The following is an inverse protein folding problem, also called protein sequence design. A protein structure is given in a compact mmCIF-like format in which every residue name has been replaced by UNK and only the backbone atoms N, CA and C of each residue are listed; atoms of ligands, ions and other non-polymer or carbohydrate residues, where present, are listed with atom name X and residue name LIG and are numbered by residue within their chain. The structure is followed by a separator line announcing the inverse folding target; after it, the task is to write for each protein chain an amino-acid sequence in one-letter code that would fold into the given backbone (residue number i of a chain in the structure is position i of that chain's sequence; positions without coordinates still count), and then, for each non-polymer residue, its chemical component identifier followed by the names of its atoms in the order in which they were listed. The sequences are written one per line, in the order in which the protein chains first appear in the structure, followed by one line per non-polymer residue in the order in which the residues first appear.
data_IF_410466229006
#
_entry.id   IF_410466229006
#
_cell.length_a   1.000
_cell.length_b   1.000
_cell.length_c   1.000
_cell.angle_alpha   90.00
_cell.angle_beta   90.00
_cell.angle_gamma   90.00
#
_symmetry.space_group_name_H-M   'P 1'
#
loop_
_entity.id
_entity.type
_entity.pdbx_description
1 polymer ?
#
# COMPACT_ATOMS: atom_id res chain seq x y z
N UNK A 1 -5.91 -21.70 18.72
CA UNK A 1 -6.30 -20.97 17.64
C UNK A 1 -5.54 -19.89 16.77
N UNK A 2 -4.67 -19.80 16.48
CA UNK A 2 -4.48 -18.34 16.09
C UNK A 2 -5.48 -17.43 15.25
N UNK A 3 -5.73 -16.10 16.12
CA UNK A 3 -6.97 -14.85 15.38
C UNK A 3 -6.38 -14.79 14.13
N UNK A 4 -5.18 -14.30 13.75
CA UNK A 4 -4.49 -13.61 12.30
C UNK A 4 -5.07 -14.49 11.11
N UNK A 5 -4.93 -13.05 10.18
CA UNK A 5 -5.47 -13.64 9.12
C UNK A 5 -4.64 -14.10 8.28
N UNK A 6 -4.32 -15.48 7.95
CA UNK A 6 -3.98 -15.64 6.98
C UNK A 6 -2.92 -15.01 5.33
N UNK A 7 -1.66 -14.61 5.45
CA UNK A 7 -1.41 -14.35 4.20
C UNK A 7 -1.79 -12.78 3.82
N UNK A 8 -2.46 -11.92 4.74
CA UNK A 8 -3.34 -11.00 4.41
C UNK A 8 -2.16 -10.16 4.43
N UNK A 9 -1.14 -9.68 4.48
CA UNK A 9 -0.08 -9.02 4.20
C UNK A 9 0.44 -8.68 2.86
N UNK A 10 0.08 -10.19 2.20
CA UNK A 10 0.55 -10.29 1.00
C UNK A 10 -0.11 -9.15 -0.24
N UNK A 11 -1.63 -8.77 0.21
CA UNK A 11 -2.35 -8.15 -0.39
C UNK A 11 -2.83 -6.48 -0.10
N UNK A 12 -1.96 -6.49 1.00
CA UNK A 12 -2.32 -5.30 2.09
C UNK A 12 -1.83 -3.83 0.89
N UNK A 13 -2.62 -2.24 1.68
CA UNK A 13 -1.37 -1.19 1.05
C UNK A 13 -0.44 -0.82 2.13
N UNK A 14 -0.19 -1.97 2.85
CA UNK A 14 0.70 -1.09 4.04
C UNK A 14 -0.08 0.04 5.15
N UNK A 15 -1.06 0.80 4.74
CA UNK A 15 -1.10 1.50 5.61
C UNK A 15 -1.73 1.57 7.06
N UNK A 16 -1.05 0.85 7.83
CA UNK A 16 -0.93 0.13 8.85
C UNK A 16 -1.84 0.90 10.08
N UNK A 17 -1.55 2.45 9.59
CA UNK A 17 -2.27 3.58 10.60
C UNK A 17 -3.70 3.79 10.82
N UNK A 18 -4.08 3.07 9.72
CA UNK A 18 -5.33 3.19 8.90
C UNK A 18 -6.06 2.01 9.00
N UNK A 19 -5.38 1.01 9.20
CA UNK A 19 -6.20 -0.63 8.75
C UNK A 19 -6.70 -0.98 10.03
N UNK A 20 -8.32 -1.38 9.56
CA UNK A 20 -9.30 -1.91 10.55
C UNK A 20 -8.62 -3.32 11.31
N UNK A 21 -7.72 -3.92 10.57
CA UNK A 21 -6.97 -5.19 10.92
C UNK A 21 -6.15 -5.66 11.09
N UNK A 22 -5.17 -4.16 11.94
CA UNK A 22 -3.89 -4.41 12.83
C UNK A 22 -4.30 -5.70 13.94
N UNK A 23 -5.54 -5.89 14.64
CA UNK A 23 -5.81 -6.35 15.70
C UNK A 23 -5.57 -8.05 15.09
N UNK A 24 -5.61 -8.21 14.35
CA UNK A 24 -5.81 -9.37 13.52
C UNK A 24 -4.63 -9.79 12.33
N UNK A 25 -3.47 -8.82 12.02
CA UNK A 25 -2.51 -9.09 11.44
C UNK A 25 -1.23 -9.31 12.31
N UNK A 26 -0.56 -10.75 11.88
CA UNK A 26 0.40 -11.43 12.35
C UNK A 26 1.55 -10.52 12.30
N UNK A 27 1.46 -9.53 10.76
CA UNK A 27 3.04 -9.07 10.62
C UNK A 27 2.85 -7.47 11.28
N UNK A 28 1.73 -7.17 11.84
CA UNK A 28 2.00 -5.68 12.45
C UNK A 28 2.26 -6.09 14.21
N UNK A 29 1.52 -7.19 14.31
CA UNK A 29 1.45 -7.39 15.85
C UNK A 29 3.35 -8.17 15.97
N UNK A 30 3.68 -8.73 15.00
CA UNK A 30 5.24 -8.88 14.66
C UNK A 30 6.39 -8.13 15.07
N UNK A 31 6.22 -7.05 14.08
CA UNK A 31 6.87 -5.67 13.72
C UNK A 31 6.70 -4.94 15.55
N UNK A 32 5.50 -5.09 15.70
CA UNK A 32 5.71 -3.94 17.60
C UNK A 32 6.10 -4.73 18.37
N UNK A 33 6.35 -6.45 18.23
CA UNK A 33 7.11 -7.02 19.11
C UNK A 33 9.02 -7.10 18.90
N UNK A 34 9.14 -6.74 17.96
CA UNK A 34 10.63 -6.50 17.04
C UNK A 34 11.10 -5.15 17.53
N UNK A 35 10.17 -4.31 17.50
CA UNK A 35 10.93 -2.80 17.29
C UNK A 35 11.92 -2.25 18.15
N UNK A 36 12.10 -3.27 19.58
CA UNK A 36 13.01 -2.58 20.95
C UNK A 36 14.20 -3.86 20.71
N UNK A 37 14.35 -5.20 19.70
CA UNK A 37 14.42 -6.62 19.39
C UNK A 37 16.34 -6.27 19.19
N UNK A 38 17.12 -6.48 19.63
CA UNK A 38 18.84 -6.67 19.36
C UNK A 38 18.95 -7.68 18.33
N UNK A 39 19.21 -7.66 17.24
CA UNK A 39 19.40 -8.69 16.14
C UNK A 39 20.42 -9.76 16.78
N UNK A 40 21.37 -8.81 17.59
CA UNK A 40 22.42 -9.69 18.37
C UNK A 40 22.04 -10.15 19.44
N UNK A 41 20.81 -10.47 19.66
CA UNK A 41 20.45 -11.26 21.28
C UNK A 41 20.19 -12.29 20.52
N UNK A 42 20.46 -13.92 20.61
CA UNK A 42 20.75 -15.47 20.53
C UNK A 42 18.72 -15.51 20.11
N UNK A 43 18.00 -15.09 21.47
CA UNK A 43 16.56 -15.42 21.12
C UNK A 43 15.97 -14.35 20.25
N UNK A 44 16.42 -13.47 19.08
CA UNK A 44 16.01 -12.60 18.41
C UNK A 44 14.89 -13.26 16.92
N UNK A 45 16.03 -14.33 16.30
CA UNK A 45 16.09 -15.30 15.17
C UNK A 45 15.12 -16.42 15.28
N UNK A 46 15.12 -16.83 16.80
CA UNK A 46 14.08 -17.62 17.14
C UNK A 46 12.42 -16.90 17.14
N UNK A 47 12.33 -15.57 17.52
CA UNK A 47 11.28 -14.96 18.24
C UNK A 47 10.68 -14.55 16.74
N UNK A 48 11.75 -14.12 15.07
CA UNK A 48 11.35 -13.95 13.89
C UNK A 48 10.60 -14.63 13.10
N UNK A 49 11.50 -16.74 13.27
CA UNK A 49 10.99 -17.13 12.71
C UNK A 49 9.22 -17.88 13.59
N UNK A 50 8.97 -17.84 14.80
CA UNK A 50 8.10 -18.05 15.23
C UNK A 50 6.74 -16.90 14.53
N UNK A 51 7.14 -15.85 14.56
CA UNK A 51 6.33 -14.95 14.05
C UNK A 51 5.98 -15.19 12.35
N UNK A 52 7.27 -15.48 11.53
CA UNK A 52 7.14 -16.04 10.43
C UNK A 52 6.17 -16.85 10.12
N UNK A 53 5.96 -18.38 10.87
CA UNK A 53 5.27 -19.44 10.99
C UNK A 53 3.35 -18.82 11.47
N UNK A 54 3.48 -18.03 12.55
CA UNK A 54 1.94 -17.82 12.40
C UNK A 54 1.59 -16.54 11.39
N UNK A 55 2.36 -15.81 10.58
CA UNK A 55 1.96 -14.91 9.52
C UNK A 55 1.61 -16.07 8.47
N UNK A 56 2.06 -17.22 8.30
CA UNK A 56 1.56 -18.20 7.17
C UNK A 56 0.69 -18.97 7.57
N UNK A 57 0.56 -19.06 8.72
CA UNK A 57 -0.31 -20.35 9.35
C UNK A 57 0.06 -21.66 9.50
N UNK A 58 1.71 -21.30 9.60
CA UNK A 58 2.59 -22.91 9.54
C UNK A 58 2.30 -23.47 11.14
N UNK A 59 2.42 -24.91 11.56
CA UNK A 59 3.09 -25.22 12.53
C UNK A 59 4.09 -24.73 12.53
N UNK A 60 4.67 -24.01 14.25
CA UNK A 60 5.60 -23.57 14.62
C UNK A 60 6.88 -24.70 13.85
N UNK A 61 7.93 -24.75 13.29
CA UNK A 61 9.09 -25.65 12.73
C UNK A 61 9.52 -26.35 14.17
N UNK A 62 9.75 -27.87 14.04
CA UNK A 62 10.35 -27.95 15.09
C UNK A 62 11.61 -27.44 15.74
N UNK A 63 12.13 -27.66 16.90
CA UNK A 63 12.72 -27.08 17.64
C UNK A 63 14.25 -26.87 17.36
N UNK A 64 14.29 -27.74 16.30
CA UNK A 64 15.56 -27.95 15.81
C UNK A 64 16.08 -27.29 13.98
N UNK A 65 15.35 -26.31 13.71
CA UNK A 65 15.34 -25.27 12.57
C UNK A 65 17.02 -25.10 12.78
N UNK A 66 18.25 -25.80 12.35
CA UNK A 66 19.34 -24.95 12.16
C UNK A 66 19.78 -24.06 10.96
N UNK A 67 19.23 -23.18 11.54
CA UNK A 67 19.63 -21.46 10.74
C UNK A 67 20.90 -21.33 10.74
N UNK A 68 21.63 -21.22 10.04
CA UNK A 68 22.69 -20.25 10.13
C UNK A 68 22.80 -19.77 9.70
N UNK A 69 22.96 -18.22 10.79
CA UNK A 69 22.80 -16.66 10.41
C UNK A 69 24.58 -16.35 9.83
N UNK A 70 24.85 -16.43 8.98
CA UNK A 70 26.39 -15.40 8.43
C UNK A 70 26.09 -14.49 7.72
N UNK A 71 27.11 -13.62 7.46
CA UNK A 71 27.49 -13.16 6.65
C UNK A 71 28.05 -13.32 4.87
N UNK A 72 26.65 -12.97 4.29
CA UNK A 72 27.11 -13.18 2.50
C UNK A 72 28.52 -13.05 1.93
N UNK A 73 29.29 -13.93 1.09
CA UNK A 73 29.89 -13.96 0.41
C UNK A 73 30.04 -12.74 -0.16
N UNK A 74 31.37 -12.20 -0.62
CA UNK A 74 31.41 -11.13 -2.01
C UNK A 74 31.07 -11.67 -3.27
N UNK A 75 31.29 -13.01 -3.24
CA UNK A 75 30.50 -13.77 -4.14
C UNK A 75 29.17 -13.67 -4.63
N UNK A 76 28.40 -14.32 -3.54
CA UNK A 76 26.65 -14.17 -3.23
C UNK A 76 26.24 -13.19 -3.95
N UNK A 77 27.66 -11.55 -2.85
CA UNK A 77 26.74 -10.63 -3.25
C UNK A 77 26.95 -9.87 -4.70
N UNK A 78 27.50 -10.26 -5.09
CA UNK A 78 27.79 -10.07 -6.64
C UNK A 78 26.92 -10.19 -7.35
N UNK A 79 26.47 -12.06 -7.03
CA UNK A 79 25.48 -12.67 -8.26
C UNK A 79 24.09 -12.12 -7.55
N UNK A 80 23.85 -11.43 -6.73
CA UNK A 80 22.39 -10.76 -5.98
C UNK A 80 22.33 -9.73 -6.83
N UNK A 81 23.98 -9.34 -6.69
CA UNK A 81 23.41 -7.56 -7.74
C UNK A 81 23.14 -7.86 -8.73
N UNK A 82 24.34 -8.87 -10.06
CA UNK A 82 24.01 -9.26 -11.20
C UNK A 82 22.15 -9.94 -11.62
N UNK A 83 22.03 -10.54 -10.76
CA UNK A 83 20.45 -10.97 -11.13
C UNK A 83 19.65 -10.09 -10.83
N UNK A 84 19.65 -9.27 -9.63
CA UNK A 84 18.83 -7.88 -9.33
C UNK A 84 19.06 -6.87 -10.98
N UNK A 85 19.83 -6.52 -11.40
CA UNK A 85 20.21 -5.93 -12.03
C UNK A 85 19.75 -6.40 -13.58
N UNK A 86 20.02 -7.98 -13.96
CA UNK A 86 18.70 -8.19 -14.83
C UNK A 86 17.38 -8.37 -14.68
N UNK A 87 16.97 -8.50 -13.85
CA UNK A 87 15.35 -8.14 -13.48
C UNK A 87 15.06 -6.89 -14.14
N UNK A 88 16.23 -6.25 -13.30
CA UNK A 88 15.54 -4.80 -13.34
C UNK A 88 15.61 -4.49 -14.94
N UNK A 89 16.89 -4.99 -15.45
CA UNK A 89 16.60 -4.76 -17.30
C UNK A 89 15.35 -5.25 -18.23
N UNK A 90 15.24 -6.07 -17.53
CA UNK A 90 13.88 -7.19 -17.71
C UNK A 90 12.48 -5.95 -17.75
N UNK A 91 12.51 -5.94 -16.44
CA UNK A 91 10.87 -5.02 -16.04
C UNK A 91 11.33 -3.82 -16.59
N UNK A 92 12.06 -2.83 -16.79
CA UNK A 92 12.08 -2.06 -17.61
C UNK A 92 11.79 -2.04 -18.92
N UNK A 93 11.82 -3.37 -19.73
CA UNK A 93 10.89 -3.15 -21.13
C UNK A 93 9.58 -3.72 -20.77
N UNK A 94 9.31 -3.84 -19.67
CA UNK A 94 7.91 -4.17 -19.41
C UNK A 94 6.80 -2.69 -19.84
N UNK A 95 5.80 -2.86 -20.06
CA UNK A 95 4.84 -2.08 -20.61
C UNK A 95 4.20 -1.47 -19.57
N UNK A 96 3.96 -2.09 -18.88
CA UNK A 96 2.67 -2.23 -17.83
C UNK A 96 4.08 -1.08 -16.38
N UNK A 97 5.26 -1.71 -16.34
CA UNK A 97 6.20 -1.39 -15.48
C UNK A 97 6.52 0.28 -15.74
N UNK A 98 6.54 0.15 -17.39
CA UNK A 98 6.58 1.66 -17.68
C UNK A 98 6.24 2.46 -17.49
N UNK A 99 4.26 2.23 -17.51
CA UNK A 99 3.38 3.00 -17.18
C UNK A 99 3.59 3.62 -16.26
N UNK A 100 3.60 2.45 -14.99
CA UNK A 100 3.82 2.96 -13.32
C UNK A 100 4.96 4.16 -13.19
N UNK A 101 6.07 3.81 -13.73
CA UNK A 101 6.97 4.69 -13.58
C UNK A 101 7.29 6.21 -14.37
N UNK A 102 6.14 6.37 -15.35
CA UNK A 102 6.30 7.52 -15.94
C UNK A 102 4.80 8.48 -14.90
N UNK A 103 3.73 7.27 -14.63
CA UNK A 103 2.69 8.04 -13.63
C UNK A 103 3.44 8.86 -12.50
N UNK A 104 4.25 8.05 -12.03
CA UNK A 104 4.86 8.13 -10.22
C UNK A 104 5.58 9.43 -10.90
N UNK A 105 6.60 9.49 -12.05
CA UNK A 105 7.50 10.73 -12.30
C UNK A 105 6.59 12.18 -12.14
N UNK A 106 5.88 12.00 -13.31
CA UNK A 106 4.09 12.98 -12.87
C UNK A 106 3.97 13.60 -11.58
N UNK A 107 3.93 12.51 -10.99
CA UNK A 107 3.58 12.47 -9.44
C UNK A 107 4.08 13.57 -8.78
N UNK A 108 5.10 12.91 -8.96
CA UNK A 108 6.82 13.55 -8.05
C UNK A 108 6.67 14.85 -8.27
N UNK A 109 7.02 15.04 -9.72
CA UNK A 109 7.25 16.36 -10.17
C UNK A 109 5.86 17.63 -9.49
N UNK A 110 5.10 17.07 -9.38
CA UNK A 110 3.46 17.78 -8.32
C UNK A 110 4.16 17.93 -7.18
N UNK A 111 4.24 16.99 -6.38
CA UNK A 111 4.76 16.51 -5.19
C UNK A 111 5.91 17.76 -4.87
N UNK A 112 6.36 17.81 -5.44
CA UNK A 112 7.78 18.39 -5.08
C UNK A 112 8.30 19.88 -6.25
N UNK A 113 7.02 20.82 -6.51
CA UNK A 113 6.76 21.76 -6.77
C UNK A 113 6.37 22.75 -5.42
N UNK A 114 7.26 22.71 -4.61
CA UNK A 114 7.24 23.95 -3.44
C UNK A 114 7.48 25.04 -4.02
N UNK A 115 7.38 25.60 -4.69
CA UNK A 115 6.96 26.92 -5.53
C UNK A 115 5.48 27.18 -5.24
N UNK A 116 4.63 26.30 -5.93
CA UNK A 116 3.18 26.24 -6.05
C UNK A 116 2.82 26.01 -4.92
N UNK A 117 3.14 24.58 -4.51
CA UNK A 117 2.62 24.49 -3.04
C UNK A 117 2.58 25.80 -1.96
N UNK A 118 3.82 26.51 -1.92
CA UNK A 118 3.76 27.82 -0.97
C UNK A 118 3.06 28.47 -1.61
N UNK A 119 2.88 29.03 -3.08
CA UNK A 119 2.01 30.40 -3.38
C UNK A 119 0.38 29.81 -3.06
N UNK A 120 -0.11 28.92 -2.92
CA UNK A 120 -1.59 28.18 -2.75
C UNK A 120 -1.44 28.56 -1.09
N UNK A 121 -0.76 27.84 -0.07
CA UNK A 121 -0.86 28.31 1.29
C UNK A 121 -0.52 29.94 1.62
N UNK A 122 0.22 30.38 0.44
CA UNK A 122 0.30 32.25 1.29
C UNK A 122 -1.11 32.97 0.92
N UNK A 123 -1.72 32.06 -0.66
CA UNK A 123 -2.70 32.75 -0.89
C UNK A 123 -4.17 32.60 0.36
N UNK A 124 -4.10 31.13 0.77
CA UNK A 124 -5.03 30.97 1.55
C UNK A 124 -5.04 31.92 2.73
N UNK A 125 -3.74 31.84 3.17
CA UNK A 125 -3.76 32.66 4.90
C UNK A 125 -3.96 34.22 4.37
N UNK A 126 -3.67 34.31 2.94
CA UNK A 126 -3.68 36.13 3.11
C UNK A 126 -5.48 36.35 2.96
N UNK A 127 -6.16 35.12 2.34
CA UNK A 127 -7.50 35.09 2.11
C UNK A 127 -8.28 35.20 4.05
N UNK A 128 -7.61 34.42 4.64
CA UNK A 128 -7.60 34.56 6.40
C UNK A 128 -7.48 36.02 6.73
N UNK A 129 -6.52 36.56 6.91
CA UNK A 129 -6.01 37.63 6.80
C UNK A 129 -6.73 38.94 6.60
N UNK A 130 -7.27 39.03 5.86
CA UNK A 130 -8.19 39.85 5.07
C UNK A 130 -9.92 39.50 5.32
N UNK A 131 -9.92 38.48 6.33
CA UNK A 131 -11.59 38.31 6.71
C UNK A 131 -11.92 37.49 5.83
N UNK A 132 -11.63 37.35 4.38
CA UNK A 132 -12.74 36.59 3.27
C UNK A 132 -13.13 35.43 3.50
N UNK A 133 -12.26 34.42 4.32
CA UNK A 133 -12.50 33.38 5.04
C UNK A 133 -12.15 33.14 6.47
N UNK A 134 -13.11 32.41 7.34
CA UNK A 134 -12.26 32.12 8.36
C UNK A 134 -10.70 31.72 8.81
N UNK A 135 -10.12 31.84 9.61
CA UNK A 135 -8.72 30.86 10.04
C UNK A 135 -9.30 29.49 10.23
N UNK A 136 -10.22 28.67 11.17
CA UNK A 136 -10.47 27.14 10.68
C UNK A 136 -10.82 27.09 9.41
N UNK A 137 -11.76 27.31 8.43
CA UNK A 137 -11.32 26.99 7.21
C UNK A 137 -9.97 26.68 6.56
N UNK A 138 -9.43 28.09 6.57
CA UNK A 138 -8.14 28.01 6.10
C UNK A 138 -7.47 27.19 6.72
N UNK A 139 -7.51 26.49 7.75
CA UNK A 139 -6.55 25.31 8.53
C UNK A 139 -7.69 23.95 7.93
N UNK A 140 -8.24 23.88 7.68
CA UNK A 140 -9.28 22.56 7.13
C UNK A 140 -9.28 22.54 6.06
N UNK A 141 -8.79 23.59 5.02
CA UNK A 141 -8.19 23.02 3.55
C UNK A 141 -6.87 22.85 3.63
N UNK A 142 -6.28 23.22 4.50
CA UNK A 142 -4.66 22.86 4.52
C UNK A 142 -4.72 21.28 5.23
N UNK A 143 -5.15 21.07 6.20
CA UNK A 143 -5.30 19.38 6.83
C UNK A 143 -5.80 18.49 5.11
N UNK A 144 -7.01 18.75 4.57
CA UNK A 144 -7.29 18.15 3.40
C UNK A 144 -6.46 17.82 2.52
N UNK A 145 -5.62 19.26 1.89
CA UNK A 145 -4.36 19.64 1.04
C UNK A 145 -3.40 18.44 1.46
N UNK A 146 -3.12 18.09 2.84
CA UNK A 146 -2.12 17.41 3.39
C UNK A 146 -2.66 16.17 3.32
N UNK A 147 -3.72 15.39 4.03
CA UNK A 147 -4.10 14.13 3.40
C UNK A 147 -4.37 13.58 2.20
N UNK A 148 -4.39 14.52 1.10
CA UNK A 148 -4.21 14.11 0.02
C UNK A 148 -3.06 14.21 -0.91
N UNK A 149 -1.98 14.84 -0.09
CA UNK A 149 -0.45 14.55 -0.79
C UNK A 149 -0.27 13.53 -0.41
N UNK A 150 -0.83 13.42 0.93
CA UNK A 150 0.08 12.08 1.86
C UNK A 150 -0.29 10.56 0.94
N UNK A 151 -2.05 10.81 0.93
CA UNK A 151 -2.56 9.36 0.20
C UNK A 151 -1.53 9.67 -1.63
N UNK A 152 -1.87 10.25 -1.84
CA UNK A 152 -1.15 10.35 -3.38
C UNK A 152 0.38 10.04 -3.44
N UNK A 153 1.50 10.76 -2.63
CA UNK A 153 2.79 9.78 -2.69
C UNK A 153 2.40 8.62 -1.80
N UNK A 154 1.94 8.07 -0.94
CA UNK A 154 1.63 6.48 -0.41
C UNK A 154 1.31 5.76 -1.32
N UNK A 155 -0.15 6.06 -1.74
CA UNK A 155 -0.59 5.04 -2.45
C UNK A 155 0.35 4.77 -4.19
N UNK A 156 1.03 5.85 -4.80
CA UNK A 156 2.00 5.89 -5.70
C UNK A 156 3.18 4.65 -5.40
N UNK A 157 3.69 4.96 -4.63
CA UNK A 157 4.66 4.09 -3.93
C UNK A 157 4.27 2.95 -4.08
N UNK A 158 3.35 2.88 -3.63
CA UNK A 158 2.71 1.04 -3.05
C UNK A 158 1.98 0.63 -4.37
N UNK A 159 1.68 1.14 -5.13
CA UNK A 159 1.09 0.84 -6.62
C UNK A 159 2.34 0.07 -7.21
N UNK A 160 3.04 1.08 -7.66
CA UNK A 160 4.87 0.64 -8.35
C UNK A 160 5.29 -0.69 -7.70
N UNK A 161 5.33 -0.47 -6.57
CA UNK A 161 5.65 -2.17 -6.14
C UNK A 161 5.08 -3.02 -6.20
N UNK A 162 3.60 -2.86 -5.84
CA UNK A 162 2.43 -3.81 -6.18
C UNK A 162 2.81 -4.79 -7.83
N UNK A 163 2.52 -3.85 -8.50
CA UNK A 163 2.44 -3.73 -10.04
C UNK A 163 4.37 -4.67 -10.45
N UNK A 164 5.49 -4.35 -10.03
CA UNK A 164 6.50 -5.04 -10.00
C UNK A 164 6.04 -6.49 -9.48
N UNK A 165 6.12 -6.49 -8.02
CA UNK A 165 5.62 -8.21 -7.20
C UNK A 165 4.74 -8.80 -8.56
N UNK A 166 3.80 -8.25 -9.08
CA UNK A 166 2.46 -9.01 -9.89
C UNK A 166 3.30 -9.53 -11.20
N UNK A 167 4.00 -8.84 -12.01
CA UNK A 167 4.57 -8.99 -13.37
C UNK A 167 5.81 -10.21 -13.22
N UNK A 168 6.86 -9.70 -11.63
CA UNK A 168 7.31 -10.55 -11.50
C UNK A 168 7.13 -11.92 -11.39
N UNK A 169 5.68 -12.31 -10.66
CA UNK A 169 5.44 -13.40 -10.26
C UNK A 169 4.08 -14.11 -11.39
N UNK A 170 3.78 -13.01 -12.03
CA UNK A 170 3.38 -13.39 -13.36
C UNK A 170 4.53 -14.36 -14.38
N UNK A 171 5.56 -14.33 -14.29
CA UNK A 171 6.70 -14.76 -15.10
C UNK A 171 7.33 -15.70 -14.41
N UNK A 172 6.91 -16.37 -13.35
CA UNK A 172 7.17 -17.19 -12.93
C UNK A 172 8.34 -17.38 -11.46
N UNK A 173 9.02 -15.97 -11.86
CA UNK A 173 10.07 -15.66 -10.61
C UNK A 173 9.99 -15.22 -9.16
N UNK A 174 8.33 -15.22 -8.57
CA UNK A 174 7.72 -15.02 -7.73
C UNK A 174 7.75 -16.13 -7.00
N UNK A 175 7.06 -15.98 -5.58
CA UNK A 175 6.93 -17.07 -4.75
C UNK A 175 5.62 -17.94 -5.39
N UNK A 176 5.73 -19.55 -4.85
CA UNK A 176 4.22 -19.74 -5.42
C UNK A 176 2.92 -19.66 -4.84
N UNK A 177 3.47 -19.23 -3.61
CA UNK A 177 2.29 -18.99 -2.30
C UNK A 177 1.48 -17.52 -2.37
N UNK A 178 1.80 -16.07 -3.40
CA UNK A 178 2.05 -15.28 -3.98
C UNK A 178 1.35 -15.43 -5.79
N UNK A 179 -0.31 -14.89 -5.52
CA UNK A 179 -0.69 -14.75 -6.63
C UNK A 179 -0.17 -13.37 -7.25
N UNK A 180 -0.09 -13.22 -8.35
CA UNK A 180 0.20 -11.85 -9.27
C UNK A 180 -1.35 -11.48 -9.74
N UNK A 181 -2.52 -12.03 -9.97
CA UNK A 181 -3.28 -11.24 -10.10
C UNK A 181 -4.28 -10.79 -8.64
N UNK A 182 -3.86 -11.43 -7.34
CA UNK A 182 -3.53 -10.98 -6.10
C UNK A 182 -3.20 -9.23 -5.60
N UNK A 183 -1.73 -9.46 -6.14
CA UNK A 183 -0.91 -8.42 -6.44
C UNK A 183 -1.48 -6.88 -7.10
N UNK A 184 -1.86 -7.06 -8.32
CA UNK A 184 -2.70 -6.70 -9.31
C UNK A 184 -3.47 -6.02 -8.45
N UNK A 185 -4.66 -6.69 -8.07
CA UNK A 185 -6.15 -5.87 -7.09
C UNK A 185 -5.37 -5.30 -6.20
N UNK A 186 -4.40 -5.54 -5.69
CA UNK A 186 -4.14 -4.64 -4.57
C UNK A 186 -3.14 -2.79 -5.28
N UNK A 187 -2.95 -3.47 -6.38
CA UNK A 187 -2.21 -2.39 -6.81
C UNK A 187 -3.13 -1.78 -7.36
N UNK A 188 -4.26 -1.74 -8.15
CA UNK A 188 -5.34 -1.03 -8.52
C UNK A 188 -6.56 -0.76 -7.44
N UNK A 189 -6.19 -1.18 -6.08
CA UNK A 189 -7.18 -0.85 -4.71
C UNK A 189 -6.10 1.01 -4.91
N UNK A 190 -4.47 0.61 -4.76
CA UNK A 190 -4.02 1.66 -4.37
C UNK A 190 -4.04 2.77 -5.61
N UNK A 191 -4.14 2.68 -6.54
CA UNK A 191 -4.55 3.76 -8.04
C UNK A 191 -5.91 4.11 -7.79
N UNK A 192 -6.81 3.43 -7.43
CA UNK A 192 -7.89 3.96 -6.92
C UNK A 192 -8.08 4.92 -6.10
N UNK A 193 -7.44 4.71 -4.59
CA UNK A 193 -6.91 5.55 -3.44
C UNK A 193 -6.56 7.07 -4.27
N UNK A 194 -4.99 6.36 -4.68
CA UNK A 194 -4.44 8.00 -5.37
C UNK A 194 -5.43 8.47 -6.37
N UNK A 195 -6.44 8.46 -7.25
CA UNK A 195 -7.42 8.81 -7.67
C UNK A 195 -8.41 9.58 -6.97
N UNK A 196 -8.58 9.04 -6.12
CA UNK A 196 -9.43 9.62 -4.82
C UNK A 196 -9.25 10.92 -4.42
N UNK A 197 -7.05 10.67 -4.02
CA UNK A 197 -6.94 11.90 -3.00
C UNK A 197 -6.34 12.67 -4.59
N UNK A 198 -5.86 12.43 -5.37
CA UNK A 198 -5.75 13.49 -6.53
C UNK A 198 -7.23 14.27 -6.91
N UNK A 199 -8.39 13.77 -6.85
CA UNK A 199 -9.81 14.12 -7.47
C UNK A 199 -9.97 15.21 -6.05
N UNK A 200 -10.35 14.68 -4.97
CA UNK A 200 -9.93 15.78 -3.57
C UNK A 200 -8.88 17.41 -3.83
N UNK A 201 -8.10 17.18 -4.15
CA UNK A 201 -6.99 18.14 -4.33
C UNK A 201 -7.01 18.89 -5.66
N UNK A 202 -8.25 18.39 -6.80
CA UNK A 202 -8.22 18.98 -7.90
C UNK A 202 -9.76 20.10 -7.44
N UNK A 203 -10.74 19.04 -6.45
CA UNK A 203 -11.69 20.36 -6.09
C UNK A 203 -11.50 21.33 -5.43
N UNK A 204 -9.85 21.68 -4.54
CA UNK A 204 -9.73 22.18 -4.05
C UNK A 204 -8.81 23.18 -4.64
N UNK A 205 -8.08 23.01 -5.72
CA UNK A 205 -7.46 23.39 -6.63
C UNK A 205 -7.71 23.01 -7.88
N UNK A 206 -8.38 23.69 -8.86
CA UNK A 206 -8.89 23.67 -10.45
C UNK A 206 -7.80 23.62 -10.78
N UNK A 207 -6.86 23.17 -10.70
CA UNK A 207 -5.33 23.46 -11.53
C UNK A 207 -5.25 22.10 -12.86
N UNK A 208 -5.71 22.75 -13.95
CA UNK A 208 -5.69 22.25 -15.63
C UNK A 208 -4.10 22.31 -15.86
N UNK A 209 -2.89 23.12 -15.43
CA UNK A 209 -1.99 22.80 -15.96
C UNK A 209 -1.06 21.53 -15.15
N UNK A 210 -1.52 21.90 -13.99
CA UNK A 210 -0.47 20.56 -13.13
C UNK A 210 -0.80 19.61 -12.32
N UNK A 211 -2.68 19.66 -11.99
CA UNK A 211 -3.53 18.65 -11.68
C UNK A 211 -3.97 17.70 -12.32
N UNK A 212 -4.84 18.89 -13.45
CA UNK A 212 -5.74 17.78 -14.43
C UNK A 212 -5.02 16.70 -15.25
N UNK A 213 -3.88 16.95 -15.91
CA UNK A 213 -3.25 16.36 -16.72
C UNK A 213 -2.59 14.61 -15.78
N UNK A 214 -2.75 14.34 -14.91
CA UNK A 214 -2.49 13.43 -14.10
C UNK A 214 -3.01 12.35 -14.26
N UNK A 215 -4.59 12.61 -14.24
CA UNK A 215 -6.26 11.36 -14.43
C UNK A 215 -5.92 10.44 -15.51
N UNK A 216 -5.17 11.11 -17.09
CA UNK A 216 -4.71 10.34 -17.68
C UNK A 216 -4.01 8.99 -17.90
N UNK A 217 -2.79 9.58 -17.24
CA UNK A 217 -1.78 8.30 -17.23
C UNK A 217 -2.00 7.19 -16.32
N UNK A 218 -2.82 7.77 -15.16
CA UNK A 218 -3.54 6.72 -14.37
C UNK A 218 -4.37 6.11 -14.47
N UNK A 219 -5.46 6.68 -15.36
CA UNK A 219 -6.29 5.82 -15.75
C UNK A 219 -5.89 5.04 -17.08
N UNK A 220 -5.01 5.31 -17.46
CA UNK A 220 -4.22 4.34 -18.61
C UNK A 220 -3.81 3.59 -17.73
N UNK A 221 -3.03 3.71 -17.05
CA UNK A 221 -2.08 2.59 -16.16
C UNK A 221 -2.83 1.43 -15.62
N UNK A 222 -4.33 1.92 -15.17
CA UNK A 222 -5.28 1.00 -14.79
C UNK A 222 -5.71 0.29 -15.51
N UNK A 223 -6.39 0.57 -16.86
CA UNK A 223 -6.66 -0.44 -18.07
C UNK A 223 -5.32 -1.61 -18.16
N UNK A 224 -4.24 -0.95 -18.29
CA UNK A 224 -3.35 -1.69 -18.47
C UNK A 224 -3.21 -2.77 -17.61
N UNK A 225 -3.64 -2.26 -16.03
CA UNK A 225 -3.13 -3.35 -15.16
C UNK A 225 -4.48 -4.33 -15.33
N UNK A 226 -5.50 -3.93 -15.38
CA UNK A 226 -6.96 -4.90 -16.06
C UNK A 226 -6.92 -5.67 -17.18
N UNK A 227 -5.90 -5.17 -18.01
CA UNK A 227 -5.70 -6.09 -19.36
C UNK A 227 -4.47 -6.89 -19.42
N UNK A 228 -3.66 -6.79 -18.39
CA UNK A 228 -2.37 -7.54 -17.78
C UNK A 228 -3.10 -8.93 -16.87
N UNK A 229 -4.02 -8.38 -15.74
CA UNK A 229 -4.35 -9.67 -14.66
C UNK A 229 -5.93 -9.57 -15.39
N UNK A 230 -6.17 -10.60 -16.00
CA UNK A 230 -7.96 -10.06 -15.90
C UNK A 230 -8.71 -11.06 -14.91
N UNK A 231 -7.93 -11.56 -14.12
CA UNK A 231 -8.55 -12.12 -12.99
C UNK A 231 -8.42 -11.29 -11.88
N UNK A 232 -7.60 -9.85 -11.76
CA UNK A 232 -7.14 -9.58 -10.48
C UNK A 232 -8.81 -9.06 -9.78
N UNK A 233 -10.06 -8.78 -10.16
CA UNK A 233 -11.05 -7.83 -10.25
C UNK A 233 -12.11 -8.68 -9.02
N UNK A 234 -11.83 -10.27 -9.61
CA UNK A 234 -12.25 -11.39 -8.97
C UNK A 234 -11.18 -11.76 -7.82
N UNK A 235 -9.89 -11.70 -7.76
CA UNK A 235 -9.22 -12.04 -6.76
C UNK A 235 -9.68 -11.85 -5.35
N UNK A 236 -10.07 -12.65 -4.56
CA UNK A 236 -10.04 -12.31 -3.11
C UNK A 236 -9.48 -11.94 -2.48
N UNK A 237 -9.06 -10.54 -1.73
CA UNK A 237 -7.85 -10.38 -1.30
C UNK A 237 -8.32 -10.82 0.36
N UNK A 238 -7.64 -11.32 1.21
CA UNK A 238 -7.61 -12.39 2.50
C UNK A 238 -8.16 -11.21 3.38
N UNK A 239 -9.40 -11.38 4.10
CA UNK A 239 -9.48 -10.36 5.28
C UNK A 239 -9.87 -8.96 4.96
N UNK A 240 -9.78 -8.71 3.68
CA UNK A 240 -10.23 -7.73 2.47
C UNK A 240 -11.83 -7.78 1.68
N UNK A 241 -11.73 -8.61 1.28
CA UNK A 241 -12.60 -8.89 0.27
C UNK A 241 -13.72 -9.70 0.74
N UNK A 242 -13.65 -10.47 1.76
CA UNK A 242 -14.10 -11.27 1.88
C UNK A 242 -15.97 -11.39 2.44
N UNK A 243 -16.65 -12.02 1.84
CA UNK A 243 -17.77 -11.38 2.20
C UNK A 243 -17.99 -11.88 3.30
N UNK A 244 -18.83 -10.87 4.52
CA UNK A 244 -19.02 -10.98 5.66
C UNK A 244 -19.67 -12.15 5.91
N UNK A 245 -19.83 -12.90 7.17
CA UNK A 245 -20.40 -14.28 7.34
C UNK A 245 -21.79 -13.79 8.05
N UNK A 246 -22.02 -14.16 7.03
CA UNK A 246 -23.76 -13.98 7.35
C UNK A 246 -23.91 -14.73 8.79
N UNK A 247 -24.04 -15.04 9.94
CA UNK A 247 -24.05 -15.12 10.87
C UNK A 247 -25.28 -16.06 11.30
N UNK A 248 -26.11 -17.03 10.85
CA UNK A 248 -27.49 -17.57 10.74
C UNK A 248 -27.56 -18.25 12.09
N UNK A 249 -27.64 -17.73 13.33
CA UNK A 249 -27.80 -18.26 14.36
C UNK A 249 -27.52 -17.12 15.30
N UNK A 250 -28.38 -17.35 16.56
CA UNK A 250 -28.59 -15.94 17.85
C UNK A 250 -26.93 -15.63 18.60
N UNK A 251 -26.22 -15.38 17.88
CA UNK A 251 -24.92 -14.56 18.58
C UNK A 251 -25.20 -13.00 18.67
N UNK A 252 -25.38 -12.91 19.98
CA UNK A 252 -25.31 -11.46 20.44
C UNK A 252 -24.23 -10.96 19.55
N UNK A 253 -24.36 -9.66 19.16
CA UNK A 253 -22.95 -9.22 18.89
C UNK A 253 -21.99 -8.24 19.84
N UNK A 254 -21.21 -7.94 20.10
CA UNK A 254 -20.74 -7.76 21.17
C UNK A 254 -20.64 -5.91 20.32
N UNK A 255 -20.70 -5.99 19.86
CA UNK A 255 -21.02 -4.13 19.17
C UNK A 255 -22.12 -3.84 18.59
N UNK A 256 -21.96 -2.46 19.57
CA UNK A 256 -23.49 -1.52 19.53
C UNK A 256 -23.83 -1.70 17.62
N UNK A 257 -24.87 -2.14 17.59
CA UNK A 257 -25.72 -1.79 16.14
C UNK A 257 -25.68 -0.52 15.85
N UNK A 258 -24.95 0.73 14.88
CA UNK A 258 -24.59 1.94 14.40
C UNK A 258 -26.21 1.94 13.85
N UNK A 259 -26.81 2.28 14.62
CA UNK A 259 -28.29 3.30 14.06
C UNK A 259 -27.67 3.53 12.60
N UNK A 260 -28.41 2.70 11.57
CA UNK A 260 -28.83 4.16 10.69
C UNK A 260 -29.21 5.68 10.54
N UNK A 261 -28.79 6.66 10.05
CA UNK A 261 -29.76 7.99 10.25
C UNK A 261 -31.23 7.62 9.72
N UNK A 262 -32.31 8.48 10.48
CA UNK A 262 -33.71 8.27 10.09
C UNK A 262 -33.65 9.25 9.03
N UNK A 263 -33.91 8.83 7.50
CA UNK A 263 -34.16 9.93 6.44
C UNK A 263 -35.30 10.31 7.44
N UNK A 264 -34.97 12.11 6.90
CA UNK A 264 -35.52 13.27 6.95
C UNK A 264 -34.77 14.14 5.54
#
# INVERSE_FOLDING_TARGET
MSSYISSIYCYCDHFCERCRFTARCAVFAGSAALADSDPDDPGFWQKLLEQFAQSHGLETGPDDWEIEVRKPTDEEIAFAEYEAALLEARLAQDQLICLSVGWQETVLCLLEDVSFWRAKARASASEAAMGLRSVQDAMGEAECVTDCLHRLRRFTETADMRLREAVINADGEGPDTTSGDGLAKSALHCLREARSALAGLFDIFPDEDRILPLFSPLAALERATDARFPAATSFVRPGFDEMPVVVTGDLELPWPSVSAPAAL
#
